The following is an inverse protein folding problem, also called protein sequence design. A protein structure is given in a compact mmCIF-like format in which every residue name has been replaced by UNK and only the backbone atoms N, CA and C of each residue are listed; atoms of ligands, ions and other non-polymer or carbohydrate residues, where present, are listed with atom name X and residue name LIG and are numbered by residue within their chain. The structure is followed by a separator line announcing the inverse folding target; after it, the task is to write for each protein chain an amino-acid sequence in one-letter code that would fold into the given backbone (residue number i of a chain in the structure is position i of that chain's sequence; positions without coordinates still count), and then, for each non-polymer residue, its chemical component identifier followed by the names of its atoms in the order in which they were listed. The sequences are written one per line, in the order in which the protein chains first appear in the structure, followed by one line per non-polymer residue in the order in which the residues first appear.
data_IF_848503470838
#
_entry.id   IF_848503470838
#
_cell.length_a   1.000
_cell.length_b   1.000
_cell.length_c   1.000
_cell.angle_alpha   90.00
_cell.angle_beta   90.00
_cell.angle_gamma   90.00
#
_symmetry.space_group_name_H-M   'P 1'
#
loop_
_entity.id
_entity.type
_entity.pdbx_description
1 polymer ?
#
# COMPACT_ATOMS: atom_id res chain seq x y z
N UNK A 1 -17.12 -13.45 -8.78
CA UNK A 1 -17.17 -12.65 -8.17
C UNK A 1 -17.33 -11.02 -7.80
N UNK A 2 -16.43 -10.44 -7.93
CA UNK A 2 -16.31 -9.25 -7.44
C UNK A 2 -16.98 -8.39 -7.92
N UNK A 3 -17.83 -8.63 -9.28
CA UNK A 3 -18.62 -7.71 -9.82
C UNK A 3 -19.97 -8.03 -9.42
N UNK A 4 -20.92 -9.39 -8.92
CA UNK A 4 -21.59 -9.87 -8.61
C UNK A 4 -21.87 -9.33 -6.75
N UNK A 5 -20.47 -8.97 -6.15
CA UNK A 5 -20.79 -8.52 -4.92
C UNK A 5 -21.02 -7.32 -5.13
N UNK A 6 -20.23 -6.19 -6.10
CA UNK A 6 -20.85 -4.96 -6.27
C UNK A 6 -22.36 -4.52 -6.37
N UNK A 7 -22.68 -5.51 -7.50
CA UNK A 7 -24.05 -5.52 -8.01
C UNK A 7 -24.66 -5.59 -6.18
N UNK A 8 -24.57 -6.80 -5.50
CA UNK A 8 -25.61 -7.11 -4.50
C UNK A 8 -25.01 -5.72 -3.42
N UNK A 9 -23.94 -5.03 -3.33
CA UNK A 9 -23.89 -4.17 -2.35
C UNK A 9 -24.14 -3.15 -2.32
N UNK A 10 -24.58 -2.61 -3.97
CA UNK A 10 -25.45 -1.48 -4.24
C UNK A 10 -26.84 -1.48 -4.40
N UNK A 11 -26.72 -2.83 -4.65
CA UNK A 11 -28.73 -2.63 -5.07
C UNK A 11 -29.47 -3.60 -3.71
N UNK A 12 -28.29 -3.60 -2.59
CA UNK A 12 -28.63 -3.52 -1.09
C UNK A 12 -28.45 -2.56 -0.69
N UNK A 13 -27.26 -1.57 -1.08
CA UNK A 13 -27.13 -0.34 0.15
C UNK A 13 -26.03 -0.95 1.29
N UNK A 14 -25.77 -2.48 1.19
CA UNK A 14 -24.39 -2.66 2.41
C UNK A 14 -23.61 -2.42 3.09
N UNK A 15 -22.98 -2.07 1.67
CA UNK A 15 -21.26 -1.48 1.40
C UNK A 15 -21.44 -0.47 0.32
N UNK A 16 -21.88 -0.14 -0.51
CA UNK A 16 -22.52 1.61 -1.16
C UNK A 16 -23.24 1.72 -1.72
N UNK A 17 -23.83 3.24 -1.55
CA UNK A 17 -25.03 3.43 -1.56
C UNK A 17 -25.32 3.76 -2.82
N UNK A 18 -24.75 4.04 -3.48
CA UNK A 18 -24.16 4.55 -5.53
C UNK A 18 -23.26 3.56 -6.05
N UNK A 19 -23.82 3.23 -7.17
CA UNK A 19 -22.98 2.31 -8.30
C UNK A 19 -21.83 2.75 -8.68
N UNK A 20 -21.60 4.42 -8.48
CA UNK A 20 -19.81 4.71 -8.49
C UNK A 20 -19.18 4.65 -7.26
N UNK A 21 -19.93 4.28 -6.35
CA UNK A 21 -19.29 4.00 -5.25
C UNK A 21 -18.43 2.75 -5.50
N UNK A 22 -18.83 1.88 -6.53
CA UNK A 22 -18.50 0.50 -6.86
C UNK A 22 -17.35 0.78 -7.15
N UNK A 23 -15.71 1.18 -6.54
CA UNK A 23 -14.96 1.61 -7.07
C UNK A 23 -13.93 0.35 -7.59
N UNK A 24 -13.52 -0.13 -9.03
CA UNK A 24 -12.45 -0.96 -9.23
C UNK A 24 -11.73 -1.25 -8.75
N UNK A 25 -11.23 -2.91 -8.69
CA UNK A 25 -9.97 -3.32 -7.48
C UNK A 25 -8.64 -2.52 -7.35
N UNK A 26 -8.05 -2.17 -8.68
CA UNK A 26 -6.65 -2.05 -9.51
C UNK A 26 -7.04 -0.47 -10.01
N UNK A 27 -6.34 0.72 -10.29
CA UNK A 27 -6.33 1.59 -10.89
C UNK A 27 -5.40 1.57 -12.01
N UNK A 28 -4.92 2.64 -12.35
CA UNK A 28 -4.09 2.66 -13.48
C UNK A 28 -2.44 2.51 -13.33
N UNK A 29 -1.55 1.38 -13.80
CA UNK A 29 -0.36 1.50 -13.68
C UNK A 29 0.33 2.04 -13.65
N UNK A 30 0.07 2.89 -14.84
CA UNK A 30 0.89 3.92 -15.65
C UNK A 30 1.12 5.18 -14.39
N UNK A 31 0.01 4.82 -12.90
CA UNK A 31 0.41 6.19 -12.59
C UNK A 31 1.54 5.81 -11.35
N UNK A 32 1.38 4.38 -11.19
CA UNK A 32 2.56 3.60 -10.21
C UNK A 32 3.97 4.44 -9.97
N UNK A 33 4.24 5.52 -10.57
CA UNK A 33 5.46 6.17 -10.11
C UNK A 33 5.68 7.13 -8.56
N UNK A 34 5.09 7.17 -7.81
CA UNK A 34 5.41 7.08 -6.13
C UNK A 34 4.64 6.38 -5.60
N UNK A 35 4.74 6.04 -4.23
CA UNK A 35 4.55 5.31 -3.24
C UNK A 35 2.60 5.82 -3.09
N UNK A 36 3.02 6.86 -2.95
CA UNK A 36 1.86 8.04 -2.51
C UNK A 36 0.39 7.35 -3.67
N UNK A 37 0.88 7.23 -5.14
CA UNK A 37 0.02 7.03 -6.02
C UNK A 37 -0.37 5.31 -6.14
N UNK A 38 0.78 4.70 -5.98
CA UNK A 38 0.50 3.02 -5.74
C UNK A 38 -0.62 2.80 -5.05
N UNK A 39 -0.44 3.25 -3.39
CA UNK A 39 -1.64 3.22 -2.92
C UNK A 39 -2.51 3.80 -2.88
N UNK A 40 -2.66 5.19 -3.20
CA UNK A 40 -3.57 6.17 -2.91
C UNK A 40 -4.52 5.60 -4.45
N UNK A 41 -4.35 5.40 -5.79
CA UNK A 41 -4.52 5.41 -6.66
C UNK A 41 -4.76 4.20 -7.53
N UNK A 42 -3.58 2.97 -7.02
CA UNK A 42 -3.82 1.94 -8.02
C UNK A 42 -3.82 0.29 -7.08
N UNK A 43 -3.40 0.08 -6.13
CA UNK A 43 -3.47 -0.90 -5.51
C UNK A 43 -4.50 -0.86 -4.41
N UNK A 44 -5.71 -2.04 -4.31
CA UNK A 44 -6.48 -2.08 -3.41
C UNK A 44 -7.38 -0.72 -3.09
N UNK A 45 -7.71 -0.72 -4.79
CA UNK A 45 -8.73 0.47 -4.86
C UNK A 45 -9.92 0.26 -4.03
N UNK A 46 -10.40 -0.67 -3.48
CA UNK A 46 -11.97 -1.35 -2.96
C UNK A 46 -11.96 -0.88 -1.45
N UNK A 47 -10.19 -0.98 -0.90
CA UNK A 47 -10.31 -0.82 0.46
C UNK A 47 -10.31 0.77 0.75
N UNK A 48 -10.23 1.90 -0.07
CA UNK A 48 -9.65 2.87 -0.67
C UNK A 48 -10.96 3.74 0.50
N UNK A 49 -12.15 3.44 0.43
CA UNK A 49 -13.26 4.11 1.36
C UNK A 49 -13.20 3.72 2.75
N UNK A 50 -12.83 2.38 2.88
CA UNK A 50 -12.73 1.96 3.96
C UNK A 50 -11.51 2.68 5.44
N UNK A 51 -10.24 2.75 4.85
CA UNK A 51 -9.61 3.40 5.20
C UNK A 51 -9.15 4.92 5.13
N UNK A 52 -10.16 5.44 3.96
CA UNK A 52 -9.54 6.80 3.87
C UNK A 52 -11.05 7.87 5.18
N UNK A 53 -11.82 7.09 5.09
CA UNK A 53 -13.02 7.95 6.09
C UNK A 53 -12.79 7.88 7.53
N UNK A 54 -12.25 6.58 8.34
CA UNK A 54 -11.97 6.91 9.35
C UNK A 54 -10.40 7.86 9.89
N UNK A 55 -9.59 7.61 8.52
CA UNK A 55 -8.55 8.16 8.46
C UNK A 55 -8.76 9.66 8.41
N UNK A 56 -9.34 10.53 7.70
CA UNK A 56 -10.08 11.79 7.60
C UNK A 56 -10.39 12.67 8.81
N UNK A 57 -11.04 11.41 9.70
CA UNK A 57 -12.24 11.98 10.57
C UNK A 57 -11.08 11.83 12.46
N UNK A 58 -9.90 10.93 12.07
CA UNK A 58 -9.08 10.83 13.03
C UNK A 58 -8.25 12.35 12.62
N UNK A 59 -7.97 12.50 11.50
CA UNK A 59 -6.91 13.94 10.79
C UNK A 59 -7.45 15.19 11.52
N UNK A 60 -8.95 15.07 11.11
CA UNK A 60 -9.42 16.13 11.37
C UNK A 60 -10.57 16.37 12.83
N UNK A 61 -11.32 15.60 12.89
CA UNK A 61 -11.90 15.57 15.05
C UNK A 61 -10.80 15.49 15.81
N UNK A 62 -10.02 14.65 15.79
CA UNK A 62 -9.17 14.20 16.56
C UNK A 62 -7.45 15.41 16.88
N UNK A 63 -7.05 15.05 15.68
CA UNK A 63 -5.99 15.69 15.96
C UNK A 63 -5.85 17.59 15.12
N UNK A 64 -7.35 17.96 14.82
CA UNK A 64 -7.21 19.22 14.74
C UNK A 64 -6.63 20.10 13.42
N UNK A 65 -6.19 18.82 12.91
CA UNK A 65 -4.75 19.24 11.10
C UNK A 65 -6.30 19.98 10.38
N UNK A 66 -5.78 21.02 9.95
CA UNK A 66 -6.50 21.97 8.76
C UNK A 66 -6.60 20.49 7.57
N UNK A 67 -8.08 20.79 6.89
CA UNK A 67 -7.80 20.14 5.47
C UNK A 67 -6.91 20.18 4.50
N UNK A 68 -6.77 19.26 4.04
CA UNK A 68 -5.35 19.78 2.45
C UNK A 68 -4.09 19.94 3.40
N UNK A 69 -3.72 20.39 4.67
CA UNK A 69 -2.50 20.26 5.43
C UNK A 69 -1.26 19.05 5.21
N UNK A 70 -0.16 19.16 5.40
CA UNK A 70 0.93 18.17 5.13
C UNK A 70 0.66 17.05 6.50
N UNK A 71 -0.36 18.62 7.39
CA UNK A 71 -0.03 17.29 9.15
C UNK A 71 -1.25 16.29 8.57
N UNK A 72 -2.26 16.99 8.09
CA UNK A 72 -3.85 16.38 7.59
C UNK A 72 -3.10 15.01 6.80
N UNK A 73 -2.58 14.92 5.85
CA UNK A 73 -1.83 14.12 4.67
C UNK A 73 -1.03 12.66 5.58
N UNK A 74 -0.48 13.39 6.47
CA UNK A 74 0.61 12.35 6.87
C UNK A 74 -0.18 11.45 8.21
N UNK A 75 -0.90 12.18 8.96
CA UNK A 75 -1.66 11.46 9.90
C UNK A 75 -2.93 10.10 9.25
N UNK A 76 -3.20 10.28 8.38
CA UNK A 76 -4.12 9.80 6.98
C UNK A 76 -3.40 8.63 6.44
N UNK A 77 -2.07 8.66 6.49
CA UNK A 77 -1.25 7.28 5.99
C UNK A 77 -1.01 6.60 7.19
N UNK A 78 -0.57 6.93 8.40
CA UNK A 78 -0.54 6.33 9.67
C UNK A 78 -1.46 5.83 9.79
N UNK A 79 -2.47 6.15 10.10
CA UNK A 79 -3.95 5.34 10.40
C UNK A 79 -4.38 4.79 9.43
N UNK A 80 -4.20 4.75 7.80
CA UNK A 80 -4.70 3.72 7.13
C UNK A 80 -3.88 2.61 7.11
N UNK A 81 -2.63 2.85 7.17
CA UNK A 81 -1.39 1.91 7.44
C UNK A 81 -1.74 0.81 8.88
N UNK A 82 -2.15 1.60 9.87
CA UNK A 82 -2.22 0.49 11.06
C UNK A 82 -3.88 0.15 10.58
N UNK A 83 -5.01 0.65 10.26
CA UNK A 83 -6.02 -0.09 10.03
C UNK A 83 -5.64 -1.03 9.39
N UNK A 84 -4.99 -1.36 7.46
CA UNK A 84 -4.26 -1.76 7.02
C UNK A 84 -3.84 -3.60 7.94
N UNK A 85 -2.81 -2.97 8.51
CA UNK A 85 -1.90 -3.47 9.03
C UNK A 85 -2.57 -4.80 10.55
N UNK A 86 -3.69 -4.36 11.28
CA UNK A 86 -4.46 -5.01 11.79
C UNK A 86 -5.40 -5.83 11.35
N UNK A 87 -5.64 -5.55 10.51
CA UNK A 87 -6.84 -6.41 8.99
C UNK A 87 -5.89 -7.17 8.42
N UNK A 88 -4.60 -6.99 8.33
CA UNK A 88 -3.83 -8.20 7.60
C UNK A 88 -3.38 -9.19 8.40
N UNK A 89 -3.00 -8.87 9.69
CA UNK A 89 -2.54 -9.51 10.76
C UNK A 89 -3.78 -9.97 11.10
N UNK A 90 -5.19 -10.19 11.78
CA UNK A 90 -6.01 -10.27 12.20
C UNK A 90 -6.49 -11.53 11.12
N UNK A 91 -6.78 -11.13 9.93
CA UNK A 91 -6.37 -12.22 8.99
C UNK A 91 -6.27 -13.51 8.90
N UNK A 92 -4.77 -13.37 9.32
CA UNK A 92 -3.58 -14.03 8.93
C UNK A 92 -4.18 -15.03 10.19
N UNK A 93 -4.14 -14.42 11.66
CA UNK A 93 -3.53 -15.14 12.91
C UNK A 93 -5.33 -16.00 13.17
N UNK A 94 -6.70 -15.24 12.47
CA UNK A 94 -7.92 -16.22 12.25
C UNK A 94 -7.15 -17.73 11.35
N UNK A 95 -6.56 -17.83 10.76
CA UNK A 95 -6.11 -18.83 10.23
C UNK A 95 -4.98 -19.81 10.92
N UNK A 96 -3.96 -19.02 11.16
CA UNK A 96 -3.06 -19.79 12.02
C UNK A 96 -2.84 -18.89 13.21
N UNK A 97 -3.24 -19.33 14.44
CA UNK A 97 -3.61 -18.12 15.31
C UNK A 97 -1.86 -18.55 16.24
N UNK A 98 -1.18 -19.66 16.32
CA UNK A 98 -0.09 -19.77 16.79
C UNK A 98 1.59 -19.36 15.80
N UNK A 99 1.14 -18.48 15.01
CA UNK A 99 1.97 -17.86 14.43
C UNK A 99 2.21 -16.37 14.24
N UNK A 100 3.25 -15.68 14.22
CA UNK A 100 3.37 -14.58 14.82
C UNK A 100 3.28 -13.55 13.98
N UNK A 101 3.45 -13.69 12.51
CA UNK A 101 3.09 -12.72 11.59
C UNK A 101 3.74 -11.42 11.72
N UNK A 102 4.71 -11.14 12.36
CA UNK A 102 5.82 -9.93 13.06
C UNK A 102 6.02 -8.74 12.08
N UNK A 103 6.44 -9.75 10.66
CA UNK A 103 7.34 -8.98 9.64
C UNK A 103 6.18 -8.39 8.90
N UNK A 104 4.82 -9.09 9.08
CA UNK A 104 3.79 -8.86 7.86
C UNK A 104 3.01 -7.18 9.22
N UNK A 105 3.32 -6.92 10.24
CA UNK A 105 3.12 -5.58 11.03
C UNK A 105 4.33 -4.65 11.02
N UNK A 106 5.54 -5.26 10.97
CA UNK A 106 6.63 -4.47 10.90
C UNK A 106 6.35 -3.74 9.14
N UNK A 107 5.74 -4.60 7.98
CA UNK A 107 5.82 -3.63 7.01
C UNK A 107 5.04 -2.83 7.11
N UNK A 108 4.02 -2.84 7.70
CA UNK A 108 2.12 -1.82 7.50
C UNK A 108 2.87 -1.05 8.45
N UNK A 109 3.78 -1.02 9.52
CA UNK A 109 4.41 0.27 10.69
C UNK A 109 5.53 1.18 9.47
N UNK A 110 6.05 0.28 8.44
CA UNK A 110 7.39 0.93 7.74
C UNK A 110 7.11 1.48 6.92
N UNK A 111 5.44 1.24 6.12
CA UNK A 111 5.11 2.08 4.75
C UNK A 111 4.82 3.50 5.18
N UNK A 112 4.08 3.70 6.17
CA UNK A 112 4.16 5.53 6.22
C UNK A 112 5.20 6.21 6.70
N UNK A 113 6.40 6.09 7.14
CA UNK A 113 7.35 6.34 7.16
C UNK A 113 8.23 6.53 5.78
N UNK A 114 8.02 5.72 4.66
CA UNK A 114 8.39 5.51 3.81
C UNK A 114 7.78 6.30 2.60
N UNK A 115 6.68 6.82 2.71
CA UNK A 115 5.63 7.64 2.29
C UNK A 115 6.30 8.81 2.87
N UNK A 116 6.36 9.22 3.95
CA UNK A 116 6.87 10.76 4.23
C UNK A 116 8.49 10.97 3.74
N UNK A 117 9.26 9.69 3.73
CA UNK A 117 10.87 9.74 3.00
C UNK A 117 10.60 10.32 1.68
N UNK A 118 9.56 9.70 0.74
CA UNK A 118 9.23 9.82 -0.37
C UNK A 118 8.85 11.14 -0.61
N UNK A 119 8.03 11.89 0.31
CA UNK A 119 7.47 13.63 0.28
C UNK A 119 8.28 14.17 0.76
N UNK A 120 8.74 14.11 1.39
CA UNK A 120 10.51 15.50 1.35
C UNK A 120 11.39 14.80 0.43
N UNK A 121 12.16 13.83 -0.27
CA UNK A 121 12.37 13.66 -1.18
C UNK A 121 12.33 14.32 -2.61
N UNK A 122 10.95 14.40 -2.89
CA UNK A 122 9.96 15.00 -3.79
C UNK A 122 9.94 17.00 -3.43
N UNK A 123 9.79 16.91 -2.17
CA UNK A 123 9.87 18.16 -2.27
C UNK A 123 11.23 19.05 -2.08
N UNK A 124 12.35 18.18 -1.95
CA UNK A 124 13.80 18.67 -2.12
C UNK A 124 14.50 18.67 -3.74
N UNK A 125 13.76 17.75 -4.27
CA UNK A 125 14.26 17.48 -5.51
C UNK A 125 13.56 19.10 -6.61
N UNK A 126 12.16 18.72 -6.22
CA UNK A 126 11.30 19.51 -7.10
C UNK A 126 11.75 21.46 -6.42
N UNK A 127 12.56 21.79 -5.76
CA UNK A 127 13.38 23.28 -4.86
C UNK A 127 14.69 23.04 -5.75
N UNK A 128 15.44 22.10 -5.84
CA UNK A 128 16.74 22.37 -6.10
C UNK A 128 16.73 21.82 -7.82
N UNK A 129 15.85 20.91 -8.00
CA UNK A 129 16.03 20.45 -9.40
C UNK A 129 15.10 20.98 -10.90
N UNK A 130 13.89 21.19 -10.28
CA UNK A 130 12.68 21.61 -11.16
C UNK A 130 12.12 20.16 -11.76
N UNK A 131 11.76 19.01 -10.84
CA UNK A 131 11.83 18.15 -11.25
C UNK A 131 10.03 17.97 -12.17
N UNK A 132 10.99 18.00 -13.65
CA UNK A 132 9.45 17.73 -14.64
C UNK A 132 9.83 16.87 -15.57
N UNK A 133 8.65 15.85 -16.44
CA UNK A 133 9.21 15.27 -17.49
C UNK A 133 9.37 13.64 -17.27
N UNK A 134 9.46 12.97 -18.17
CA UNK A 134 9.07 11.51 -18.19
C UNK A 134 10.82 11.14 -17.33
N UNK A 135 11.50 11.41 -17.61
CA UNK A 135 13.00 10.64 -16.55
C UNK A 135 12.23 11.08 -15.10
N UNK A 136 12.00 11.82 -14.57
CA UNK A 136 11.62 11.61 -13.26
C UNK A 136 10.24 10.83 -12.88
N UNK A 137 9.35 10.20 -13.92
CA UNK A 137 8.30 9.31 -13.60
C UNK A 137 9.18 7.93 -13.72
N UNK A 138 9.98 7.97 -14.96
CA UNK A 138 10.97 6.20 -14.74
C UNK A 138 11.86 6.14 -13.68
N UNK A 139 12.48 7.24 -12.83
CA UNK A 139 13.16 7.25 -11.48
C UNK A 139 11.93 6.88 -10.87
N UNK A 140 10.73 7.33 -10.63
CA UNK A 140 10.24 7.29 -9.35
C UNK A 140 8.85 5.74 -9.70
N UNK A 141 9.11 5.18 -10.45
CA UNK A 141 8.62 3.98 -11.23
C UNK A 141 9.81 2.69 -10.34
N UNK A 142 11.08 3.13 -10.38
CA UNK A 142 12.41 1.98 -9.89
C UNK A 142 12.11 2.46 -8.75
N UNK A 143 12.29 3.05 -7.99
CA UNK A 143 12.31 3.73 -6.55
C UNK A 143 10.50 2.94 -6.00
N UNK A 144 9.67 3.21 -6.27
CA UNK A 144 8.38 3.07 -6.25
C UNK A 144 8.09 1.09 -6.17
N UNK A 145 8.96 0.37 -7.06
CA UNK A 145 8.79 -1.11 -6.88
C UNK A 145 9.80 -1.56 -6.33
N UNK A 146 10.81 -1.04 -6.18
CA UNK A 146 11.83 -1.34 -5.18
C UNK A 146 11.99 -0.92 -4.22
N UNK A 147 11.74 -0.33 -3.47
CA UNK A 147 11.45 -0.13 -2.42
C UNK A 147 9.65 -0.93 -1.77
N UNK A 148 8.86 -0.69 -2.72
CA UNK A 148 7.78 -2.35 -2.66
C UNK A 148 7.81 -3.57 -2.26
N UNK A 149 9.15 -4.00 -3.22
CA UNK A 149 9.77 -4.88 -3.06
C UNK A 149 10.95 -5.39 -2.00
N UNK A 150 11.68 -4.39 -1.43
CA UNK A 150 12.53 -4.76 -0.78
C UNK A 150 11.40 -4.70 1.31
N UNK A 151 11.19 -3.50 0.67
CA UNK A 151 10.25 -3.42 2.16
C UNK A 151 8.92 -4.62 2.54
N UNK A 152 8.27 -5.05 1.43
CA UNK A 152 7.55 -6.28 1.42
C UNK A 152 7.99 -7.58 1.47
N UNK A 153 9.56 -7.65 1.42
CA UNK A 153 10.39 -9.23 1.66
C UNK A 153 9.47 -10.02 2.88
N UNK A 154 9.72 -9.09 3.82
CA UNK A 154 9.10 -10.24 5.01
C UNK A 154 7.50 -10.43 5.05
N UNK A 155 7.09 -9.20 4.61
CA UNK A 155 5.72 -9.46 4.64
C UNK A 155 5.29 -10.65 3.42
N UNK A 156 5.72 -10.63 2.31
CA UNK A 156 5.29 -11.88 1.77
C UNK A 156 6.14 -13.23 2.72
N UNK A 157 7.42 -13.48 3.03
CA UNK A 157 7.44 -14.61 3.41
C UNK A 157 6.89 -15.11 4.82
N UNK A 158 6.54 -14.13 5.38
CA UNK A 158 5.22 -14.31 6.75
C UNK A 158 4.08 -15.21 5.97
N UNK A 159 3.19 -14.73 4.66
CA UNK A 159 2.87 -15.84 4.23
C UNK A 159 2.97 -16.74 3.03
N UNK A 160 4.55 -17.05 2.41
CA UNK A 160 4.72 -17.73 2.07
C UNK A 160 5.06 -19.34 2.99
N UNK A 161 6.16 -18.86 3.94
CA UNK A 161 6.62 -19.77 4.91
C UNK A 161 5.60 -20.80 5.90
N UNK A 162 4.21 -19.65 5.63
CA UNK A 162 3.28 -20.42 6.87
C UNK A 162 1.94 -20.96 5.64
N UNK A 163 2.27 -21.16 4.27
CA UNK A 163 1.38 -21.67 3.20
C UNK A 163 0.49 -20.90 2.83
N UNK A 164 0.39 -19.61 3.12
CA UNK A 164 -0.95 -18.57 2.83
C UNK A 164 -1.51 -18.14 1.75
N UNK A 165 -0.05 -18.39 1.30
CA UNK A 165 0.48 -17.87 -0.37
C UNK A 165 1.34 -18.76 -1.07
N UNK A 166 1.14 -19.21 -1.87
CA UNK A 166 2.12 -20.37 -2.75
C UNK A 166 3.11 -18.96 -3.04
N UNK A 167 4.72 -19.09 -3.52
CA UNK A 167 5.89 -18.64 -4.07
C UNK A 167 5.99 -19.30 -5.39
N UNK A 168 5.00 -19.41 -6.60
CA UNK A 168 5.42 -20.29 -7.30
C UNK A 168 5.90 -18.74 -9.15
N UNK A 169 7.22 -18.91 -8.85
CA UNK A 169 7.71 -18.36 -10.30
C UNK A 169 7.17 -18.53 -11.40
N UNK A 170 6.55 -17.29 -12.07
CA UNK A 170 6.04 -17.78 -13.49
C UNK A 170 6.99 -18.14 -14.43
N UNK A 171 8.21 -16.98 -14.37
CA UNK A 171 8.84 -17.31 -15.03
C UNK A 171 10.19 -18.01 -14.59
N UNK A 172 11.31 -18.33 -15.47
CA UNK A 172 12.72 -19.43 -14.79
C UNK A 172 13.58 -18.05 -14.01
N UNK A 173 13.22 -16.54 -14.34
CA UNK A 173 14.32 -16.18 -13.22
C UNK A 173 13.33 -15.01 -12.53
N UNK A 174 13.47 -14.45 -11.48
CA UNK A 174 12.36 -13.93 -10.43
C UNK A 174 13.11 -12.23 -10.39
N UNK A 175 12.44 -11.08 -10.97
CA UNK A 175 13.35 -9.70 -10.49
C UNK A 175 13.20 -9.12 -9.38
N UNK A 176 12.12 -9.72 -8.70
CA UNK A 176 12.53 -9.90 -7.09
C UNK A 176 13.13 -10.40 -6.37
N UNK A 177 13.30 -11.69 -6.93
CA UNK A 177 14.97 -12.09 -6.26
C UNK A 177 16.41 -11.70 -6.35
N UNK A 178 16.30 -11.45 -7.70
CA UNK A 178 17.56 -10.41 -7.94
C UNK A 178 17.74 -9.26 -7.27
N UNK A 179 16.66 -8.08 -6.87
CA UNK A 179 16.16 -6.77 -5.92
C UNK A 179 16.96 -7.33 -4.86
N UNK A 180 16.21 -8.55 -4.19
CA UNK A 180 17.05 -8.79 -2.35
C UNK A 180 17.85 -9.52 -2.53
N UNK A 181 18.19 -10.26 -3.19
CA UNK A 181 19.77 -10.81 -3.18
C UNK A 181 20.59 -9.13 -3.26
N UNK A 182 20.41 -8.65 -4.15
CA UNK A 182 21.00 -6.92 -3.95
C UNK A 182 20.95 -6.43 -3.07
N UNK A 183 19.81 -6.78 -1.94
CA UNK A 183 19.58 -5.21 -0.70
C UNK A 183 20.07 -6.35 0.42
N UNK A 184 20.17 -7.81 0.34
CA UNK A 184 19.92 -8.61 1.56
C UNK A 184 21.68 -9.52 1.32
N UNK A 185 22.12 -9.47 0.06
CA UNK A 185 23.02 -10.87 0.08
C UNK A 185 22.54 -11.84 -0.71
N UNK A 186 22.67 -12.75 -1.03
CA UNK A 186 22.47 -14.12 -1.27
C UNK A 186 21.12 -14.77 -0.30
N UNK A 187 19.55 -14.14 -0.99
CA UNK A 187 18.56 -14.94 -0.31
C UNK A 187 18.13 -16.01 -1.10
N UNK A 188 18.71 -17.34 -1.52
CA UNK A 188 18.85 -18.24 -2.16
C UNK A 188 19.61 -19.34 -1.86
#
# INVERSE_FOLDING_TARGET
MYHVVCIVGVTTGLFWARPEDAHHLIGPWTQCYTLANFWGRTWHQNFRRALQVPSRAIARDVAGAPQGSTLSRRIQWYVAFTISGLYHYAAAKTTLPSQSFAKTLTFFALMPNLLVIEDYAKSFAQRRFGCSGRHWRLFGFIWTFATLTIAGAGFVDDLVTHGLVTARPILPFSLTTIVLNLAFGRIV
#
